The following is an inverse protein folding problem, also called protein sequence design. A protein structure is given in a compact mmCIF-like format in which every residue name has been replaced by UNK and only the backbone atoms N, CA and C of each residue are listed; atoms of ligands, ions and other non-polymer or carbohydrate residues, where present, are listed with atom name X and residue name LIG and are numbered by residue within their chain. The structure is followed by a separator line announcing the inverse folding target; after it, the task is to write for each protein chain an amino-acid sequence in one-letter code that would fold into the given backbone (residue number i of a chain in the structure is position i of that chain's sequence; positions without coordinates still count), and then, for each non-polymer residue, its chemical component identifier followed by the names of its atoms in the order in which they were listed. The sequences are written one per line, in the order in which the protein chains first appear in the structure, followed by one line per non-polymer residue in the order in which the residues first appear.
data_IF_733740066985
#
_entry.id   IF_733740066985
#
_cell.length_a   1.000
_cell.length_b   1.000
_cell.length_c   1.000
_cell.angle_alpha   90.00
_cell.angle_beta   90.00
_cell.angle_gamma   90.00
#
_symmetry.space_group_name_H-M   'P 1'
#
loop_
_entity.id
_entity.type
_entity.pdbx_description
1 polymer ?
#
# COMPACT_ATOMS: atom_id res chain seq x y z
N UNK A 1 -27.08 -0.58 -38.79
CA UNK A 1 -26.03 0.31 -39.30
C UNK A 1 -25.17 0.10 -38.38
N UNK A 2 -23.66 -0.77 -38.57
CA UNK A 2 -22.68 -0.36 -37.88
C UNK A 2 -22.04 0.43 -38.24
N UNK A 3 -21.22 1.37 -37.46
CA UNK A 3 -20.69 2.45 -37.85
C UNK A 3 -18.99 1.78 -38.00
N UNK A 4 -18.51 1.96 -38.58
CA UNK A 4 -17.00 1.34 -38.88
C UNK A 4 -16.03 2.33 -38.37
N UNK A 5 -16.26 3.74 -38.17
CA UNK A 5 -15.35 4.37 -37.60
C UNK A 5 -14.87 4.44 -35.87
N UNK A 6 -13.96 4.21 -35.78
CA UNK A 6 -12.83 4.38 -34.43
C UNK A 6 -13.33 3.37 -33.77
N UNK A 7 -12.33 2.06 -34.21
CA UNK A 7 -11.48 1.41 -33.29
C UNK A 7 -10.02 2.41 -33.34
N UNK A 8 -10.00 3.31 -32.33
CA UNK A 8 -9.31 4.15 -31.98
C UNK A 8 -7.58 3.41 -31.36
N UNK A 9 -6.69 3.71 -31.92
CA UNK A 9 -5.65 2.78 -31.41
C UNK A 9 -5.35 3.34 -29.85
N UNK A 10 -6.10 2.53 -29.39
CA UNK A 10 -6.10 2.75 -27.65
C UNK A 10 -4.84 2.61 -27.02
N UNK A 11 -3.53 2.96 -27.49
CA UNK A 11 -2.45 3.22 -27.31
C UNK A 11 -1.76 4.48 -26.62
N UNK A 12 -1.44 4.34 -25.09
CA UNK A 12 -1.57 5.92 -24.60
C UNK A 12 -0.37 6.35 -25.19
N UNK A 13 0.11 7.48 -25.34
CA UNK A 13 1.59 8.22 -25.69
C UNK A 13 1.87 8.13 -23.89
N UNK A 14 3.65 8.04 -24.54
CA UNK A 14 4.57 8.40 -23.43
C UNK A 14 4.07 9.64 -22.69
N UNK A 15 3.96 10.36 -23.00
CA UNK A 15 3.51 11.98 -22.37
C UNK A 15 2.29 11.63 -21.53
N UNK A 16 1.67 11.08 -21.72
CA UNK A 16 0.40 10.72 -21.15
C UNK A 16 0.84 9.66 -20.31
N UNK A 17 1.17 8.40 -20.25
CA UNK A 17 1.52 7.49 -19.37
C UNK A 17 3.00 8.30 -18.37
N UNK A 18 3.67 9.48 -18.49
CA UNK A 18 4.48 10.32 -17.63
C UNK A 18 3.50 11.20 -16.86
N UNK A 19 2.58 11.34 -17.23
CA UNK A 19 1.99 13.10 -16.39
C UNK A 19 0.75 12.08 -15.75
N UNK A 20 0.34 10.95 -15.92
CA UNK A 20 -0.30 10.28 -15.34
C UNK A 20 0.37 9.81 -14.15
N UNK A 21 1.70 9.60 -14.08
CA UNK A 21 2.53 9.24 -12.94
C UNK A 21 3.45 10.31 -11.95
N UNK A 22 3.08 11.46 -12.73
CA UNK A 22 3.34 12.92 -12.01
C UNK A 22 2.73 12.85 -10.49
N UNK A 23 4.01 12.58 -9.71
CA UNK A 23 3.49 12.94 -7.95
C UNK A 23 2.88 11.80 -7.58
N UNK A 24 2.64 10.11 -8.22
CA UNK A 24 2.63 9.16 -7.55
C UNK A 24 0.93 8.47 -7.99
N UNK A 25 0.49 7.75 -8.09
CA UNK A 25 -0.81 7.38 -7.71
C UNK A 25 -1.92 7.15 -6.66
N UNK A 26 -1.34 7.14 -5.10
CA UNK A 26 -1.87 7.38 -4.06
C UNK A 26 -1.87 8.19 -3.30
N UNK A 27 -2.94 8.80 -2.84
CA UNK A 27 -3.38 9.55 -0.94
C UNK A 27 -3.72 9.21 -0.06
N UNK A 28 -3.23 10.29 0.65
CA UNK A 28 -3.93 9.57 2.27
C UNK A 28 -5.25 10.37 2.20
N UNK A 29 -6.22 10.48 2.85
CA UNK A 29 -7.33 11.39 3.19
C UNK A 29 -8.00 10.47 4.62
N UNK A 30 -7.82 11.47 5.41
CA UNK A 30 -8.20 11.53 6.83
C UNK A 30 -9.59 11.44 7.05
N UNK A 31 -10.05 10.04 7.49
CA UNK A 31 -11.76 9.74 7.53
C UNK A 31 -12.12 10.09 8.90
N UNK A 32 -11.49 10.82 10.03
CA UNK A 32 -12.00 11.64 11.17
C UNK A 32 -11.94 12.79 11.31
N UNK A 33 -13.22 13.25 11.29
CA UNK A 33 -13.21 15.22 11.89
C UNK A 33 -11.99 15.57 12.11
N UNK A 34 -11.37 16.78 12.25
CA UNK A 34 -10.62 17.77 12.80
C UNK A 34 -10.41 19.25 12.42
N UNK A 35 -12.11 19.80 12.03
CA UNK A 35 -12.38 20.82 11.87
C UNK A 35 -12.63 21.71 12.95
N UNK A 36 -12.49 21.33 13.86
CA UNK A 36 -13.06 22.22 15.05
C UNK A 36 -12.48 21.55 16.51
N UNK A 37 -12.14 22.35 17.57
CA UNK A 37 -11.78 21.89 18.70
C UNK A 37 -12.08 20.54 19.39
N UNK A 38 -13.75 20.18 19.00
CA UNK A 38 -14.37 19.27 20.12
C UNK A 38 -13.76 17.54 19.30
N UNK A 39 -13.72 18.43 17.96
CA UNK A 39 -13.28 16.84 16.90
C UNK A 39 -11.74 16.68 17.19
N UNK A 40 -10.66 17.80 17.27
CA UNK A 40 -9.58 17.59 17.24
C UNK A 40 -9.45 16.78 18.71
N UNK A 41 -9.86 17.32 20.19
CA UNK A 41 -10.22 16.68 21.20
C UNK A 41 -10.48 14.68 21.02
N UNK A 42 -11.26 14.80 20.31
CA UNK A 42 -12.03 13.41 20.06
C UNK A 42 -11.01 12.58 19.23
N UNK A 43 -10.39 12.88 18.30
CA UNK A 43 -9.77 12.07 17.17
C UNK A 43 -8.07 12.29 18.06
N UNK A 44 -7.68 13.08 18.46
CA UNK A 44 -6.43 13.31 19.23
C UNK A 44 -6.62 13.83 20.79
N UNK A 45 -5.58 14.20 20.89
CA UNK A 45 -5.32 14.52 22.53
C UNK A 45 -6.15 15.25 23.19
N UNK A 46 -6.83 14.89 24.32
CA UNK A 46 -7.41 13.72 25.08
C UNK A 46 -7.91 12.71 24.72
N UNK A 47 -8.97 12.56 24.01
CA UNK A 47 -9.51 11.32 23.69
C UNK A 47 -8.90 10.49 23.03
N UNK A 48 -7.92 10.36 22.12
CA UNK A 48 -6.86 8.83 22.03
C UNK A 48 -6.08 8.17 23.21
N UNK A 49 -6.48 8.80 24.15
CA UNK A 49 -5.41 8.18 25.50
C UNK A 49 -6.11 7.21 25.42
N UNK A 50 -7.56 7.36 25.94
CA UNK A 50 -8.72 6.64 26.03
C UNK A 50 -8.97 5.18 25.15
N UNK A 51 -8.64 5.39 23.97
CA UNK A 51 -8.33 4.04 22.96
C UNK A 51 -7.03 3.61 23.39
N UNK A 52 -6.47 4.35 23.40
CA UNK A 52 -4.73 3.59 23.20
C UNK A 52 -4.30 2.82 24.68
N UNK A 53 -5.09 3.59 25.74
CA UNK A 53 -4.97 2.82 27.04
C UNK A 53 -5.96 1.09 26.79
N UNK A 54 -7.04 1.10 26.39
CA UNK A 54 -8.06 0.17 25.62
C UNK A 54 -7.34 -0.75 24.94
N UNK A 55 -6.22 -0.28 23.93
CA UNK A 55 -5.49 -1.75 22.95
C UNK A 55 -4.42 -1.95 24.05
N UNK A 56 -4.08 -1.58 24.97
CA UNK A 56 -3.08 -1.45 25.62
C UNK A 56 -3.75 -2.85 26.61
N UNK A 57 -4.99 -2.95 27.19
CA UNK A 57 -5.04 -4.13 27.97
C UNK A 57 -5.78 -4.87 27.19
N UNK A 58 -6.21 -4.45 26.09
CA UNK A 58 -6.68 -5.49 25.22
C UNK A 58 -6.41 -5.36 23.86
N UNK A 59 -5.42 -6.32 23.26
CA UNK A 59 -4.56 -6.07 21.90
C UNK A 59 -5.21 -5.93 20.55
N UNK A 60 -6.69 -6.68 20.89
CA UNK A 60 -7.41 -7.54 19.38
C UNK A 60 -8.34 -6.06 19.60
N UNK A 61 -8.60 -5.18 20.36
CA UNK A 61 -9.43 -3.92 19.90
C UNK A 61 -8.41 -2.94 19.07
N UNK A 62 -7.39 -2.97 18.39
CA UNK A 62 -6.35 -2.31 17.20
C UNK A 62 -7.19 -2.62 15.90
N UNK A 63 -7.82 -3.93 16.00
CA UNK A 63 -8.79 -4.09 14.63
C UNK A 63 -9.72 -3.59 14.52
N UNK A 64 -10.45 -2.87 15.71
CA UNK A 64 -11.47 -1.98 15.39
C UNK A 64 -11.69 -0.62 15.42
N UNK A 65 -10.24 -0.12 16.40
CA UNK A 65 -10.43 1.15 16.48
C UNK A 65 -9.22 1.76 15.70
N UNK A 66 -8.41 0.83 15.23
CA UNK A 66 -7.54 1.59 14.01
C UNK A 66 -8.29 1.15 12.60
N UNK A 67 -7.31 1.44 12.15
CA UNK A 67 -7.60 0.70 10.37
C UNK A 67 -6.64 -0.19 9.77
N UNK A 68 -5.81 -0.98 11.31
CA UNK A 68 -4.46 -2.27 10.88
C UNK A 68 -5.43 -2.95 10.04
N UNK A 69 -7.20 -3.78 10.72
CA UNK A 69 -7.53 -4.90 10.06
C UNK A 69 -8.05 -4.59 8.26
N UNK A 70 -8.05 -3.33 7.63
CA UNK A 70 -8.08 -2.96 6.28
C UNK A 70 -6.55 -2.44 5.44
N UNK A 71 -5.29 -2.42 6.38
CA UNK A 71 -3.93 -2.12 5.44
C UNK A 71 -3.36 -3.70 5.37
N UNK A 72 -3.26 -2.83 3.84
CA UNK A 72 -2.27 -4.17 3.07
C UNK A 72 -0.99 -3.25 2.95
N UNK A 73 0.00 -4.09 3.58
CA UNK A 73 1.47 -4.02 2.94
C UNK A 73 1.54 -4.58 1.37
N UNK A 74 1.67 -3.98 0.79
CA UNK A 74 2.75 -4.25 -0.84
C UNK A 74 4.28 -4.18 -0.78
N UNK A 75 4.88 -5.27 -0.58
CA UNK A 75 5.82 -5.60 -0.49
C UNK A 75 6.85 -6.33 -1.43
N UNK A 76 8.14 -5.29 -1.93
CA UNK A 76 8.61 -5.84 -3.12
C UNK A 76 10.62 -5.08 -3.10
N UNK A 77 11.24 -5.96 -3.45
CA UNK A 77 12.52 -5.79 -3.53
C UNK A 77 13.12 -5.65 -4.88
N UNK A 78 11.87 -5.66 -5.47
CA UNK A 78 12.05 -5.12 -7.59
C UNK A 78 13.19 -6.28 -8.01
N UNK A 79 13.37 -7.38 -7.69
CA UNK A 79 14.16 -8.14 -8.22
C UNK A 79 13.41 -8.43 -9.17
N UNK A 80 12.33 -8.84 -9.00
CA UNK A 80 11.38 -9.80 -10.43
C UNK A 80 10.39 -8.62 -11.03
N UNK A 81 10.01 -7.30 -11.39
CA UNK A 81 9.35 -6.56 -11.73
C UNK A 81 8.36 -7.02 -13.15
N UNK A 82 7.64 -7.43 -13.27
CA UNK A 82 6.55 -7.63 -14.63
C UNK A 82 7.88 -8.43 -15.53
N UNK A 83 8.04 -8.03 -16.72
CA UNK A 83 9.00 -8.54 -17.70
C UNK A 83 9.88 -7.84 -17.50
N UNK A 84 10.20 -7.03 -16.55
CA UNK A 84 11.54 -6.05 -16.86
C UNK A 84 12.77 -6.82 -16.06
N UNK A 85 12.59 -7.84 -15.20
CA UNK A 85 13.32 -8.51 -14.05
C UNK A 85 14.07 -7.33 -13.04
N UNK A 86 15.12 -7.76 -12.61
CA UNK A 86 15.96 -7.03 -11.64
C UNK A 86 15.78 -5.50 -12.14
N UNK A 87 14.98 -4.64 -11.47
CA UNK A 87 15.20 -2.90 -11.48
C UNK A 87 15.94 -2.49 -10.64
N UNK A 88 15.64 -3.31 -9.33
CA UNK A 88 15.99 -2.29 -7.77
C UNK A 88 14.57 -1.75 -7.28
N UNK A 89 14.74 -1.95 -6.54
CA UNK A 89 13.19 -1.10 -5.47
C UNK A 89 12.90 0.16 -5.98
N UNK A 90 13.41 1.19 -6.55
CA UNK A 90 12.55 1.85 -6.26
C UNK A 90 12.11 2.53 -7.57
N UNK A 91 12.54 1.49 -8.92
CA UNK A 91 11.95 1.28 -10.16
C UNK A 91 11.06 0.41 -9.79
N UNK A 92 10.94 -0.03 -9.11
CA UNK A 92 9.35 -1.08 -8.98
C UNK A 92 8.56 0.29 -8.21
N UNK A 93 8.50 0.77 -7.81
CA UNK A 93 7.34 1.97 -6.52
C UNK A 93 6.08 2.06 -7.55
N UNK A 94 6.38 2.34 -9.32
CA UNK A 94 5.48 2.25 -10.17
C UNK A 94 4.25 1.41 -10.04
N UNK A 95 4.84 0.06 -10.19
CA UNK A 95 4.13 -1.13 -10.62
C UNK A 95 3.44 -1.13 -8.73
N UNK A 96 4.15 -1.54 -7.90
CA UNK A 96 3.08 -1.61 -6.25
C UNK A 96 2.33 -0.55 -5.97
N UNK A 97 2.32 0.66 -6.57
CA UNK A 97 1.37 2.08 -6.30
C UNK A 97 0.08 1.52 -6.82
N UNK A 98 0.39 0.36 -8.55
CA UNK A 98 -0.38 0.60 -9.23
C UNK A 98 -1.51 -0.71 -8.43
N UNK A 99 -0.70 -1.85 -8.08
CA UNK A 99 -1.46 -3.10 -6.97
C UNK A 99 -2.14 -2.63 -5.71
N UNK A 100 -1.46 -1.22 -5.07
CA UNK A 100 -2.06 -0.31 -3.75
C UNK A 100 -3.35 0.17 -4.39
N UNK A 101 -3.57 0.58 -5.64
CA UNK A 101 -4.77 1.49 -6.11
C UNK A 101 -5.68 0.75 -6.32
N UNK A 102 -5.32 -0.70 -6.98
CA UNK A 102 -6.36 -1.97 -7.60
C UNK A 102 -6.69 -3.07 -6.15
N UNK A 103 -6.09 -2.73 -5.06
CA UNK A 103 -6.44 -2.93 -3.56
C UNK A 103 -7.33 -2.21 -3.34
N UNK A 104 -7.56 -0.70 -3.70
CA UNK A 104 -8.33 -0.07 -2.96
C UNK A 104 -9.41 0.24 -3.95
N UNK A 105 -9.56 0.12 -5.24
CA UNK A 105 -10.62 0.19 -6.15
C UNK A 105 -11.37 -1.13 -6.27
N UNK A 106 -10.98 -2.45 -6.12
CA UNK A 106 -11.48 -3.64 -6.35
C UNK A 106 -11.56 -4.53 -5.31
N UNK A 107 -10.87 -4.22 -4.39
CA UNK A 107 -10.65 -4.93 -2.62
C UNK A 107 -11.48 -4.08 -1.96
N UNK A 108 -12.11 -2.79 -1.86
CA UNK A 108 -12.22 -1.89 -0.51
C UNK A 108 -11.01 -1.59 0.34
N UNK A 109 -9.74 -2.04 0.04
CA UNK A 109 -8.90 -2.35 1.48
C UNK A 109 -7.99 -1.47 0.91
N UNK A 110 -7.34 -0.75 1.93
CA UNK A 110 -6.08 0.41 1.92
C UNK A 110 -4.95 -0.33 1.77
N UNK A 111 -4.31 0.35 0.83
CA UNK A 111 -2.43 -0.50 0.78
C UNK A 111 -1.62 0.56 0.40
N UNK A 112 -0.06 0.05 1.32
CA UNK A 112 0.72 1.26 1.29
C UNK A 112 2.12 0.04 0.60
N UNK A 113 2.26 0.79 -0.50
CA UNK A 113 3.96 0.58 -1.07
C UNK A 113 5.18 0.24 -0.07
N UNK A 114 5.53 -0.94 0.02
CA UNK A 114 7.19 -0.88 1.16
C UNK A 114 7.97 -1.79 -0.29
N UNK A 115 8.82 -0.87 -0.56
CA UNK A 115 9.96 -1.20 -1.60
C UNK A 115 11.04 -1.18 -0.44
N UNK A 116 11.82 -2.50 -0.69
CA UNK A 116 13.03 -2.65 0.44
C UNK A 116 14.34 -2.67 -0.13
N UNK A 117 14.93 -1.96 0.25
CA UNK A 117 16.24 -1.86 -0.56
C UNK A 117 17.71 -3.07 -0.01
N UNK A 118 17.17 -4.45 0.28
CA UNK A 118 17.41 -5.41 0.68
C UNK A 118 16.95 -6.60 -0.32
N UNK A 119 17.72 -7.69 -0.62
CA UNK A 119 17.17 -8.99 -1.00
C UNK A 119 18.14 -10.43 -0.59
N UNK A 120 18.12 -9.61 1.28
CA UNK A 120 18.53 -10.96 2.10
C UNK A 120 16.49 -11.22 2.49
N UNK A 121 16.83 -12.68 2.56
CA UNK A 121 15.61 -12.76 2.84
C UNK A 121 15.35 -12.74 4.55
N UNK A 122 16.06 -12.61 5.14
CA UNK A 122 16.04 -13.05 6.89
C UNK A 122 16.06 -11.42 7.29
N UNK A 123 16.54 -10.33 6.43
CA UNK A 123 16.70 -8.73 7.09
C UNK A 123 15.02 -8.49 6.07
N UNK A 124 14.42 -9.23 5.00
CA UNK A 124 13.32 -9.01 4.80
C UNK A 124 11.98 -9.48 5.25
N UNK A 125 12.11 -10.54 6.02
CA UNK A 125 11.21 -11.27 7.24
C UNK A 125 11.44 -10.92 8.36
N UNK A 126 12.43 -10.28 8.90
CA UNK A 126 12.55 -9.76 10.03
C UNK A 126 12.08 -8.16 9.59
N UNK A 127 12.02 -7.32 8.71
CA UNK A 127 11.31 -6.12 8.69
C UNK A 127 9.77 -6.31 8.64
N UNK A 128 9.43 -7.24 8.18
CA UNK A 128 8.00 -7.51 8.03
C UNK A 128 7.42 -7.84 9.22
N UNK A 129 8.09 -8.81 9.93
CA UNK A 129 7.45 -9.51 11.39
C UNK A 129 7.31 -8.16 12.04
N UNK A 130 8.42 -7.35 12.56
CA UNK A 130 7.96 -5.98 13.18
C UNK A 130 7.32 -5.15 12.21
N UNK A 131 6.95 -4.78 11.33
CA UNK A 131 5.84 -3.70 10.84
C UNK A 131 4.48 -4.26 11.22
N UNK A 132 4.52 -5.94 11.30
CA UNK A 132 3.34 -6.67 11.99
C UNK A 132 2.23 -5.69 12.12
N UNK A 133 2.41 -5.30 13.25
CA UNK A 133 1.37 -4.76 14.03
C UNK A 133 0.85 -3.26 13.18
N UNK A 134 1.22 -2.91 12.57
CA UNK A 134 0.74 -1.48 11.37
C UNK A 134 -0.30 -2.30 10.50
N UNK A 135 0.21 -3.41 10.27
CA UNK A 135 -0.76 -4.18 8.70
C UNK A 135 -1.54 -4.97 9.17
N UNK A 136 -2.46 -5.23 8.16
CA UNK A 136 -3.92 -6.70 8.60
C UNK A 136 -3.30 -8.11 7.56
N UNK A 137 -2.79 -7.36 6.74
CA UNK A 137 -1.92 -8.27 5.48
C UNK A 137 -0.51 -7.78 4.81
N UNK A 138 -0.12 -8.73 4.85
CA UNK A 138 1.15 -8.84 3.45
C UNK A 138 1.00 -9.63 2.25
N UNK A 139 1.10 -8.91 1.13
CA UNK A 139 1.19 -8.82 -0.47
C UNK A 139 2.58 -8.61 -0.53
N UNK A 140 3.33 -9.88 -0.70
CA UNK A 140 4.66 -9.58 -1.65
C UNK A 140 4.32 -10.24 -2.74
N UNK A 141 5.37 -9.10 -3.68
CA UNK A 141 5.38 -8.72 -5.27
C UNK A 141 6.59 -8.91 -5.49
N UNK A 142 6.53 -9.03 -6.63
CA UNK A 142 7.71 -8.57 -8.03
C UNK A 142 8.73 -9.13 -6.84
N UNK A 143 8.95 -10.61 -6.42
CA UNK A 143 10.27 -10.92 -5.76
C UNK A 143 10.83 -12.25 -6.37
N UNK A 144 11.72 -11.83 -6.68
CA UNK A 144 12.98 -13.50 -7.64
C UNK A 144 12.57 -14.55 -7.52
N UNK A 145 12.22 -15.61 -8.18
CA UNK A 145 12.71 -16.77 -7.35
C UNK A 145 14.51 -17.50 -7.11
N UNK A 146 14.79 -18.27 -6.59
CA UNK A 146 14.09 -18.88 -5.49
C UNK A 146 13.34 -17.93 -4.31
N UNK A 147 14.02 -16.94 -4.14
CA UNK A 147 14.23 -16.66 -2.75
C UNK A 147 12.59 -16.30 -2.30
N UNK A 148 11.66 -16.16 -3.30
CA UNK A 148 10.35 -15.64 -2.70
C UNK A 148 9.54 -17.28 -2.09
N UNK A 149 10.04 -18.30 -2.48
CA UNK A 149 9.72 -19.50 -1.88
C UNK A 149 10.42 -19.48 -0.23
N UNK A 150 10.95 -18.87 -0.10
CA UNK A 150 12.01 -19.10 1.52
C UNK A 150 10.83 -17.96 2.27
N UNK A 151 10.94 -16.69 1.59
CA UNK A 151 9.96 -15.87 2.42
C UNK A 151 9.04 -15.87 2.58
#
# INVERSE_FOLDING_TARGET
MNDPAITANVQPTDEEIFLAHAGGKLGIEATASVSDPRALAIAYTPGVAKVSRAIAADAKLADRYTWTSRLVAVVSDGTAVLGLGDIGPRASLPVMEGKAALFKAFGGLDAIPLVLDTTDVDEIVETLVRLRPSFGAVNLEDVAAPRCFEL
#
